data_IF_963359340330
#
_entry.id   IF_963359340330
#
_cell.length_a   1.000
_cell.length_b   1.000
_cell.length_c   1.000
_cell.angle_alpha   90.00
_cell.angle_beta   90.00
_cell.angle_gamma   90.00
#
_symmetry.space_group_name_H-M   'P 1'
#
loop_
_entity.id
_entity.type
_entity.pdbx_description
1 polymer ?
#
# COMPACT_ATOMS: atom_id res chain seq x y z
N UNK A 1 32.86 -65.44 23.12
CA UNK A 1 31.64 -64.48 23.66
C UNK A 1 32.76 -63.16 23.15
N UNK A 2 32.31 -63.05 21.71
CA UNK A 2 33.18 -61.58 21.19
C UNK A 2 32.30 -60.49 21.77
N UNK A 3 33.49 -59.46 22.10
CA UNK A 3 32.67 -58.35 22.21
C UNK A 3 32.96 -58.01 20.76
N UNK A 4 31.07 -57.07 20.68
CA UNK A 4 30.88 -56.30 19.42
C UNK A 4 31.28 -54.95 19.61
N UNK A 5 32.53 -54.10 19.57
CA UNK A 5 33.09 -52.67 19.55
C UNK A 5 31.68 -52.44 18.68
N UNK A 6 30.82 -51.70 19.03
CA UNK A 6 29.52 -50.37 18.37
C UNK A 6 31.21 -49.57 18.11
N UNK A 7 31.55 -49.60 16.60
CA UNK A 7 32.07 -48.57 15.77
C UNK A 7 30.60 -47.36 15.59
N UNK A 8 30.79 -46.44 16.23
CA UNK A 8 30.27 -45.14 15.83
C UNK A 8 30.56 -44.62 14.55
N UNK A 9 29.53 -44.50 13.28
CA UNK A 9 30.36 -43.62 12.10
C UNK A 9 31.21 -42.32 12.90
N UNK A 10 32.31 -41.88 12.61
CA UNK A 10 32.83 -40.84 12.43
C UNK A 10 32.04 -40.12 11.50
N UNK A 11 30.87 -39.16 11.99
CA UNK A 11 30.83 -38.08 10.67
C UNK A 11 31.81 -37.02 10.05
N UNK A 12 32.60 -37.50 9.25
CA UNK A 12 33.33 -36.52 8.83
C UNK A 12 33.27 -35.48 8.44
N UNK A 13 33.40 -34.28 8.86
CA UNK A 13 33.18 -32.91 8.31
C UNK A 13 33.20 -32.43 7.10
N UNK A 14 32.91 -31.63 6.18
CA UNK A 14 32.67 -31.58 5.20
C UNK A 14 33.78 -30.40 5.22
N UNK A 15 34.82 -30.26 4.67
CA UNK A 15 35.80 -28.94 4.37
C UNK A 15 35.61 -28.10 3.92
N UNK A 16 34.54 -27.38 3.89
CA UNK A 16 34.23 -25.93 3.14
C UNK A 16 35.03 -25.30 2.37
N UNK A 17 35.66 -25.14 3.66
CA UNK A 17 37.15 -23.89 3.28
C UNK A 17 37.79 -24.37 2.31
N UNK A 18 37.78 -25.49 2.30
CA UNK A 18 39.11 -26.20 0.88
C UNK A 18 38.32 -26.02 -0.27
N UNK A 19 37.92 -25.97 -0.40
CA UNK A 19 36.83 -25.54 -1.98
C UNK A 19 37.26 -24.58 -2.29
N UNK A 20 37.98 -24.97 -4.20
CA UNK A 20 37.74 -23.64 -4.63
C UNK A 20 36.89 -22.72 -4.94
N UNK A 21 37.15 -21.13 -4.95
CA UNK A 21 36.32 -19.87 -4.63
C UNK A 21 34.98 -20.20 -5.49
N UNK A 22 35.35 -20.79 -6.34
CA UNK A 22 33.70 -21.04 -7.48
C UNK A 22 33.31 -22.26 -7.23
N UNK A 23 33.52 -23.04 -6.55
CA UNK A 23 32.78 -24.40 -5.98
C UNK A 23 32.38 -23.53 -4.99
N UNK A 24 32.76 -22.83 -4.02
CA UNK A 24 32.78 -22.44 -2.65
C UNK A 24 31.29 -21.82 -2.56
N UNK A 25 31.40 -20.55 -4.18
CA UNK A 25 30.50 -19.40 -3.98
C UNK A 25 28.90 -19.96 -5.12
N UNK A 26 29.39 -21.24 -4.98
CA UNK A 26 27.82 -22.31 -5.89
C UNK A 26 27.21 -22.52 -5.04
N UNK A 27 27.90 -23.39 -3.68
CA UNK A 27 27.68 -23.90 -2.66
C UNK A 27 26.80 -23.19 -1.87
N UNK A 28 27.50 -21.78 -1.40
CA UNK A 28 26.93 -20.83 -0.38
C UNK A 28 25.58 -20.45 -1.15
N UNK A 29 25.69 -20.41 -2.41
CA UNK A 29 24.35 -19.66 -3.42
C UNK A 29 23.30 -20.69 -3.23
N UNK A 30 23.01 -21.87 -3.38
CA UNK A 30 22.74 -22.91 -2.72
C UNK A 30 21.82 -23.40 -1.72
N UNK A 31 22.24 -23.08 -0.77
CA UNK A 31 21.86 -22.89 0.95
C UNK A 31 21.26 -22.40 1.26
N UNK A 32 20.60 -22.53 1.99
CA UNK A 32 19.68 -22.14 2.73
C UNK A 32 20.01 -20.58 3.75
N UNK A 33 19.03 -19.67 3.89
CA UNK A 33 19.49 -18.20 3.86
C UNK A 33 20.11 -18.02 5.83
N UNK A 34 19.35 -18.99 6.54
CA UNK A 34 19.84 -19.28 8.07
C UNK A 34 21.43 -19.95 7.99
N UNK A 35 21.48 -20.91 7.10
CA UNK A 35 22.57 -21.61 6.94
C UNK A 35 24.11 -20.86 6.43
N UNK A 36 23.61 -19.80 5.65
CA UNK A 36 24.36 -18.81 4.81
C UNK A 36 24.91 -17.48 6.18
N UNK A 37 23.73 -17.37 7.06
CA UNK A 37 24.51 -16.32 8.02
C UNK A 37 24.86 -17.01 9.09
N UNK A 38 25.19 -18.50 9.47
CA UNK A 38 25.55 -18.90 10.05
C UNK A 38 27.27 -19.21 9.74
N UNK A 39 27.46 -18.99 8.45
CA UNK A 39 28.69 -19.29 7.84
C UNK A 39 29.41 -18.13 7.76
N UNK A 40 28.61 -16.79 7.46
CA UNK A 40 29.13 -15.74 7.78
C UNK A 40 29.53 -15.25 9.02
N UNK A 41 29.01 -15.79 10.12
CA UNK A 41 29.44 -15.97 11.70
C UNK A 41 30.75 -16.31 11.70
N UNK A 42 31.07 -17.76 11.60
CA UNK A 42 32.28 -18.40 11.78
C UNK A 42 33.29 -17.71 11.29
N UNK A 43 33.56 -16.63 10.57
CA UNK A 43 34.93 -16.27 10.54
C UNK A 43 34.71 -14.43 9.43
N UNK A 44 35.55 -13.95 10.11
CA UNK A 44 36.03 -12.42 9.02
C UNK A 44 36.30 -13.18 7.24
N UNK A 45 36.30 -14.15 7.24
CA UNK A 45 37.03 -14.78 6.18
C UNK A 45 35.62 -15.36 5.31
N UNK A 46 34.82 -15.93 5.69
CA UNK A 46 33.48 -16.36 5.37
C UNK A 46 32.37 -15.55 5.13
N UNK A 47 32.97 -14.15 5.97
CA UNK A 47 31.76 -12.83 5.99
C UNK A 47 32.03 -12.53 4.71
N UNK A 48 33.21 -12.76 4.78
CA UNK A 48 33.57 -11.51 3.16
C UNK A 48 33.55 -12.27 1.61
N UNK A 49 33.48 -14.26 1.85
CA UNK A 49 32.93 -14.64 1.08
C UNK A 49 31.64 -14.71 0.23
N UNK A 50 30.61 -14.32 1.64
CA UNK A 50 29.43 -14.53 1.35
C UNK A 50 28.98 -13.05 0.77
N UNK A 51 29.50 -11.98 1.09
CA UNK A 51 29.66 -10.40 0.78
C UNK A 51 29.74 -10.65 -0.97
N UNK A 52 30.58 -11.71 -1.57
CA UNK A 52 31.34 -11.33 -3.37
C UNK A 52 30.46 -12.70 -3.51
N UNK A 53 29.15 -13.12 -2.69
CA UNK A 53 28.13 -14.27 -3.43
C UNK A 53 26.97 -13.33 -4.52
N UNK A 54 26.87 -11.69 -3.65
CA UNK A 54 25.69 -10.82 -3.97
C UNK A 54 24.48 -11.96 -4.04
N UNK A 55 24.29 -12.60 -2.92
CA UNK A 55 22.47 -13.08 -2.46
C UNK A 55 21.96 -11.93 -2.60
N UNK A 56 20.71 -12.12 -3.56
CA UNK A 56 19.99 -10.90 -3.19
C UNK A 56 18.61 -11.57 -2.54
N UNK A 57 17.69 -10.54 -1.80
CA UNK A 57 16.90 -10.61 -0.70
C UNK A 57 15.43 -10.00 -1.02
N UNK A 58 14.75 -10.36 -1.29
CA UNK A 58 13.94 -9.04 -1.78
C UNK A 58 13.13 -8.30 -0.47
N UNK A 59 13.50 -8.57 0.84
CA UNK A 59 12.74 -7.65 1.83
C UNK A 59 13.60 -7.65 2.51
N UNK A 60 14.22 -6.71 3.86
CA UNK A 60 14.65 -6.49 4.97
C UNK A 60 14.05 -5.99 5.81
N UNK A 61 13.75 -6.47 7.30
CA UNK A 61 13.17 -5.68 8.23
C UNK A 61 13.48 -5.51 9.21
N UNK A 62 13.50 -4.50 10.20
CA UNK A 62 13.84 -4.16 11.34
C UNK A 62 12.44 -3.92 12.18
N UNK A 63 12.51 -4.88 13.45
CA UNK A 63 11.54 -5.21 14.01
C UNK A 63 11.85 -4.89 15.78
N UNK A 64 11.32 -3.55 16.11
CA UNK A 64 11.58 -3.09 17.41
C UNK A 64 10.18 -3.02 18.13
N UNK A 65 10.41 -4.32 19.07
CA UNK A 65 9.04 -4.44 19.81
C UNK A 65 10.24 -4.56 21.48
N UNK A 66 10.59 -3.54 21.73
CA UNK A 66 11.22 -3.55 23.21
C UNK A 66 12.52 -4.78 23.65
N UNK A 67 12.19 -5.86 24.50
CA UNK A 67 12.97 -7.19 24.79
C UNK A 67 12.60 -7.90 23.18
N UNK A 68 11.58 -8.42 22.79
CA UNK A 68 11.61 -8.99 21.55
C UNK A 68 11.78 -8.63 19.95
N UNK A 69 13.07 -7.36 19.94
CA UNK A 69 13.51 -7.02 18.97
C UNK A 69 14.48 -8.23 18.02
N UNK A 70 13.98 -8.49 16.98
CA UNK A 70 14.98 -8.59 15.34
C UNK A 70 14.75 -7.90 14.51
N UNK A 71 15.67 -8.30 13.41
CA UNK A 71 15.77 -8.35 12.51
C UNK A 71 15.26 -9.30 11.46
N UNK A 72 14.85 -9.45 10.95
CA UNK A 72 13.74 -10.32 10.18
C UNK A 72 13.87 -10.46 8.08
N UNK A 73 14.64 -11.17 7.14
CA UNK A 73 14.71 -11.35 5.74
C UNK A 73 13.58 -12.15 5.40
N UNK A 74 12.42 -11.65 4.71
CA UNK A 74 11.29 -12.26 3.97
C UNK A 74 11.66 -12.56 2.14
N UNK A 75 11.57 -13.60 2.20
CA UNK A 75 11.65 -14.43 0.67
C UNK A 75 13.12 -14.35 0.03
N UNK A 76 14.26 -15.08 0.36
CA UNK A 76 13.76 -16.49 1.81
C UNK A 76 13.93 -15.78 2.99
N UNK A 77 12.90 -17.00 3.33
CA UNK A 77 12.31 -16.37 4.98
C UNK A 77 13.78 -16.59 6.15
N UNK A 78 13.96 -15.98 7.51
CA UNK A 78 14.54 -16.10 8.57
C UNK A 78 14.13 -14.78 9.68
N UNK A 79 14.38 -15.77 10.62
CA UNK A 79 14.56 -14.04 11.95
C UNK A 79 15.53 -14.26 12.55
N UNK A 80 16.29 -13.48 13.07
CA UNK A 80 17.33 -13.14 13.55
C UNK A 80 17.24 -12.04 15.07
N UNK A 81 17.17 -12.86 16.38
CA UNK A 81 16.91 -12.19 17.29
C UNK A 81 18.08 -12.06 18.47
N UNK A 82 18.07 -10.86 18.51
CA UNK A 82 18.98 -10.26 19.53
C UNK A 82 18.36 -10.35 21.18
N UNK A 83 17.20 -10.53 21.52
CA UNK A 83 16.98 -10.57 22.99
C UNK A 83 16.82 -12.23 23.06
N UNK A 84 16.31 -12.76 24.51
CA UNK A 84 16.40 -13.72 24.84
C UNK A 84 14.79 -14.33 24.73
N UNK A 85 14.31 -13.29 24.31
CA UNK A 85 12.50 -13.81 23.88
C UNK A 85 12.07 -13.99 22.44
N UNK A 86 12.73 -14.76 21.56
CA UNK A 86 12.72 -14.80 20.39
C UNK A 86 11.31 -15.07 19.84
N UNK A 87 10.86 -13.98 18.50
CA UNK A 87 9.66 -14.48 17.99
C UNK A 87 9.72 -15.76 17.28
N UNK A 88 8.52 -16.68 17.86
CA UNK A 88 8.18 -17.70 17.49
C UNK A 88 7.28 -17.85 16.50
N UNK A 89 7.61 -17.94 14.93
CA UNK A 89 6.69 -18.48 13.73
C UNK A 89 7.31 -20.16 13.45
N UNK A 90 6.26 -21.11 13.24
CA UNK A 90 6.57 -22.35 13.46
C UNK A 90 7.19 -22.81 11.39
N UNK A 91 7.06 -22.04 10.97
CA UNK A 91 7.59 -22.13 9.41
C UNK A 91 9.04 -21.04 9.12
N UNK A 92 9.67 -20.48 9.71
CA UNK A 92 10.24 -20.04 9.53
C UNK A 92 11.90 -20.06 10.38
N UNK A 93 12.94 -20.54 9.78
CA UNK A 93 13.93 -20.64 9.95
C UNK A 93 14.44 -19.42 11.45
N UNK A 94 14.88 -19.46 12.29
CA UNK A 94 15.61 -18.67 13.17
C UNK A 94 16.53 -18.85 13.82
N UNK A 95 17.53 -17.89 14.45
CA UNK A 95 18.90 -17.50 14.92
C UNK A 95 18.67 -17.08 16.45
N UNK A 96 19.31 -17.62 16.99
CA UNK A 96 18.59 -16.70 18.21
C UNK A 96 20.43 -16.20 19.26
N UNK A 97 19.80 -15.02 19.99
CA UNK A 97 21.29 -14.69 20.46
C UNK A 97 22.44 -15.47 21.05
N UNK A 98 22.56 -16.65 20.96
CA UNK A 98 23.51 -17.95 20.94
C UNK A 98 24.73 -18.34 19.84
N UNK A 99 23.34 -18.36 18.44
CA UNK A 99 23.75 -18.55 17.40
C UNK A 99 24.63 -17.26 16.57
N UNK A 100 24.10 -16.00 17.11
CA UNK A 100 24.73 -14.71 16.64
C UNK A 100 25.77 -14.15 17.73
N UNK A 101 26.46 -15.25 18.62
CA UNK A 101 26.87 -14.30 19.98
C UNK A 101 28.42 -13.80 18.87
N UNK A 102 28.77 -14.62 17.98
CA UNK A 102 30.09 -14.15 17.41
C UNK A 102 29.76 -12.63 16.98
N UNK A 103 29.07 -11.91 16.26
CA UNK A 103 28.39 -10.55 16.09
C UNK A 103 28.29 -9.41 17.24
N UNK A 104 27.96 -9.95 18.28
CA UNK A 104 27.18 -9.24 19.33
C UNK A 104 29.10 -8.42 20.86
N UNK A 105 28.54 -7.59 20.90
CA UNK A 105 29.14 -7.52 22.28
C UNK A 105 28.22 -8.05 23.75
N UNK A 106 28.61 -8.76 24.72
CA UNK A 106 28.31 -9.08 25.80
C UNK A 106 27.50 -7.50 26.85
N UNK A 107 28.29 -6.79 26.77
CA UNK A 107 28.53 -5.10 27.02
C UNK A 107 26.80 -4.39 26.82
N UNK A 108 26.55 -4.97 25.16
CA UNK A 108 25.81 -3.72 24.34
C UNK A 108 24.30 -4.41 24.69
N UNK A 109 23.26 -3.18 25.02
CA UNK A 109 22.13 -3.34 24.61
C UNK A 109 21.27 -4.24 23.64
N UNK A 110 19.85 -4.59 24.14
CA UNK A 110 19.49 -4.93 23.16
C UNK A 110 19.48 -4.30 21.34
N UNK A 111 19.49 -3.25 21.62
CA UNK A 111 19.37 -2.08 20.74
C UNK A 111 20.46 -1.79 19.96
N UNK A 112 21.24 -1.79 21.31
CA UNK A 112 23.14 -1.91 19.97
C UNK A 112 22.95 -2.80 19.04
N UNK A 113 22.86 -4.33 19.77
CA UNK A 113 23.20 -5.69 18.96
C UNK A 113 22.21 -5.41 17.71
N UNK A 114 20.93 -4.92 17.76
CA UNK A 114 20.11 -5.23 16.72
C UNK A 114 20.56 -4.02 15.64
N UNK A 115 21.16 -2.70 16.08
CA UNK A 115 21.82 -2.08 15.12
C UNK A 115 22.81 -2.59 14.62
N UNK A 116 23.60 -3.48 15.01
CA UNK A 116 25.25 -3.61 14.99
C UNK A 116 24.49 -4.92 14.17
N UNK A 117 23.68 -6.30 14.40
CA UNK A 117 22.73 -6.96 13.21
C UNK A 117 22.20 -6.56 11.77
N UNK A 118 21.65 -5.56 12.22
CA UNK A 118 20.99 -5.41 10.82
C UNK A 118 21.77 -4.65 9.99
N UNK A 119 22.90 -3.78 10.59
CA UNK A 119 24.25 -2.78 9.55
C UNK A 119 24.93 -4.01 8.81
N UNK A 120 25.46 -5.07 9.41
CA UNK A 120 25.70 -5.84 9.11
C UNK A 120 25.00 -6.64 7.88
N UNK A 121 23.63 -7.68 8.67
CA UNK A 121 22.57 -8.15 7.49
C UNK A 121 22.66 -7.58 6.03
N UNK A 122 22.15 -5.61 6.18
CA UNK A 122 21.88 -4.83 5.16
C UNK A 122 23.36 -5.15 4.54
N UNK A 123 24.89 -5.20 4.87
CA UNK A 123 26.15 -4.96 3.87
C UNK A 123 26.39 -6.77 3.67
N UNK A 124 25.58 -7.67 4.00
CA UNK A 124 25.45 -8.69 3.51
C UNK A 124 25.17 -9.50 2.25
N UNK A 125 23.70 -9.07 2.37
CA UNK A 125 22.94 -9.11 1.59
C UNK A 125 22.59 -7.82 0.21
N UNK A 126 22.21 -7.87 -1.02
CA UNK A 126 21.79 -7.34 -1.73
C UNK A 126 20.39 -7.00 -1.37
N UNK A 127 19.86 -5.88 -1.22
CA UNK A 127 18.67 -5.23 -0.62
C UNK A 127 18.35 -4.12 -1.24
N UNK A 128 16.88 -3.89 -1.86
CA UNK A 128 17.35 -2.36 -2.13
C UNK A 128 16.51 -1.43 -1.50
N UNK A 129 15.76 -1.91 -0.42
CA UNK A 129 14.96 -1.10 0.26
C UNK A 129 15.06 -2.20 1.47
N UNK A 130 14.99 -1.65 2.88
CA UNK A 130 14.13 -2.10 4.02
C UNK A 130 13.12 -1.57 4.90
N UNK A 131 12.25 -2.28 5.55
CA UNK A 131 11.22 -2.04 5.98
C UNK A 131 11.42 -1.36 7.56
N UNK A 132 11.05 -0.70 8.51
CA UNK A 132 11.17 -0.86 9.73
C UNK A 132 9.47 -1.28 10.32
N UNK A 133 9.68 -1.59 11.70
CA UNK A 133 8.47 -1.59 12.46
C UNK A 133 8.41 -1.22 13.72
N UNK A 134 7.89 -0.47 14.29
CA UNK A 134 8.22 0.07 15.88
C UNK A 134 6.80 -0.12 16.64
N UNK A 135 6.64 -0.86 17.52
CA UNK A 135 5.78 -1.11 18.64
C UNK A 135 5.48 0.11 19.41
N UNK A 136 4.18 -0.06 19.53
CA UNK A 136 3.44 1.13 20.71
C UNK A 136 4.45 1.35 22.36
N UNK A 137 4.89 0.44 22.52
CA UNK A 137 5.92 -0.22 23.30
C UNK A 137 7.29 0.47 23.51
N UNK A 138 7.78 0.94 22.25
CA UNK A 138 8.96 1.44 22.10
C UNK A 138 9.06 2.84 22.60
N UNK A 139 9.93 3.12 23.17
CA UNK A 139 10.42 4.55 23.95
C UNK A 139 11.19 5.11 22.93
N UNK A 140 11.23 6.06 22.62
CA UNK A 140 12.16 7.36 21.58
C UNK A 140 11.74 7.31 20.76
N UNK A 141 10.90 6.78 20.15
CA UNK A 141 10.81 6.38 18.29
C UNK A 141 11.17 7.80 17.73
N UNK A 142 11.28 8.66 18.20
CA UNK A 142 11.94 10.04 17.22
C UNK A 142 13.23 9.72 17.39
N UNK A 143 14.01 9.53 18.76
CA UNK A 143 15.58 9.34 18.53
C UNK A 143 16.07 7.97 17.51
N UNK A 144 15.10 7.09 17.52
CA UNK A 144 14.98 5.76 16.35
C UNK A 144 14.93 5.79 15.15
N UNK A 145 14.32 6.94 14.29
CA UNK A 145 13.78 7.29 13.12
C UNK A 145 15.02 8.10 13.09
N UNK A 146 16.15 8.96 13.82
CA UNK A 146 16.93 9.80 13.49
C UNK A 146 18.00 9.15 13.39
N UNK A 147 18.42 8.09 13.12
CA UNK A 147 19.63 7.18 13.84
C UNK A 147 19.71 6.89 12.01
N UNK A 148 21.03 7.17 11.42
CA UNK A 148 21.27 6.87 9.83
C UNK A 148 21.36 5.61 9.47
N UNK A 149 21.50 4.18 10.28
CA UNK A 149 21.35 3.22 9.50
C UNK A 149 19.98 3.05 9.25
N UNK A 150 18.98 3.42 10.34
CA UNK A 150 17.41 3.38 9.75
C UNK A 150 16.47 4.62 9.09
N UNK A 151 17.61 5.95 8.77
CA UNK A 151 16.92 6.72 8.49
C UNK A 151 16.02 6.44 6.41
N UNK A 152 16.82 5.81 6.08
CA UNK A 152 16.20 5.39 4.53
C UNK A 152 14.93 4.13 4.42
N UNK A 153 14.32 4.04 5.54
CA UNK A 153 13.49 2.70 5.49
C UNK A 153 12.36 3.59 4.08
N UNK A 154 12.06 1.99 3.24
CA UNK A 154 10.91 2.23 2.33
C UNK A 154 9.68 2.17 3.16
N UNK A 155 9.08 1.63 4.31
CA UNK A 155 7.36 1.50 4.81
C UNK A 155 7.98 1.63 6.59
N UNK A 156 7.51 2.22 7.14
CA UNK A 156 7.14 2.50 8.41
C UNK A 156 5.98 1.77 8.84
N UNK A 157 5.99 0.56 9.61
CA UNK A 157 4.87 -0.07 10.60
C UNK A 157 4.89 0.52 11.72
N UNK A 158 3.68 0.72 12.02
CA UNK A 158 3.35 1.12 14.11
C UNK A 158 2.24 -0.19 14.58
N UNK A 159 2.47 -0.55 15.33
CA UNK A 159 2.03 -1.86 15.90
C UNK A 159 1.83 -1.75 17.65
N UNK A 160 0.50 -1.41 18.00
CA UNK A 160 0.37 -1.50 19.34
C UNK A 160 -0.84 -1.66 20.30
N UNK A 161 -1.15 -1.70 21.39
CA UNK A 161 -2.66 -1.85 21.96
C UNK A 161 -3.43 -0.22 21.86
N UNK A 162 -2.51 0.62 22.24
CA UNK A 162 -2.71 2.20 22.29
C UNK A 162 -1.66 2.97 22.16
N UNK A 163 -2.07 3.75 21.03
CA UNK A 163 -0.81 4.71 20.68
C UNK A 163 -1.19 6.25 21.68
N UNK A 164 0.05 6.87 22.70
CA UNK A 164 -0.10 8.38 22.64
C UNK A 164 -0.21 8.99 21.71
N UNK A 165 -0.43 10.52 21.96
CA UNK A 165 -0.91 11.38 21.37
C UNK A 165 1.27 11.70 20.81
N UNK A 166 1.72 12.06 21.48
CA UNK A 166 3.14 12.20 21.54
C UNK A 166 4.29 11.66 20.76
N UNK A 167 3.98 9.65 20.87
CA UNK A 167 4.32 9.00 19.80
C UNK A 167 3.83 8.95 18.50
N UNK A 168 2.86 9.42 18.29
CA UNK A 168 2.01 9.89 16.99
C UNK A 168 2.79 10.82 16.53
N UNK A 169 2.78 12.06 16.93
CA UNK A 169 3.58 13.66 16.69
C UNK A 169 5.00 13.06 16.42
N UNK A 170 5.74 12.73 17.16
CA UNK A 170 6.79 12.23 16.79
C UNK A 170 6.87 11.29 15.35
N UNK A 171 6.03 10.77 14.90
CA UNK A 171 6.28 10.15 13.77
C UNK A 171 5.54 11.44 12.82
N UNK A 172 4.72 11.38 12.74
CA UNK A 172 4.11 12.71 11.88
C UNK A 172 5.16 13.73 11.22
N UNK A 173 5.85 14.47 12.56
CA UNK A 173 6.81 15.62 12.74
C UNK A 173 7.90 14.88 11.89
N UNK A 174 8.06 13.48 11.76
CA UNK A 174 9.46 12.87 10.94
C UNK A 174 9.03 13.18 9.39
N UNK A 175 9.37 14.30 8.81
CA UNK A 175 8.46 14.61 7.32
C UNK A 175 9.16 13.76 6.32
N UNK A 176 8.77 13.13 5.84
CA UNK A 176 9.21 12.26 4.59
C UNK A 176 8.29 11.78 3.03
N UNK A 177 8.61 12.51 2.39
CA UNK A 177 7.39 12.49 0.87
C UNK A 177 7.54 11.41 -0.34
N UNK A 178 8.96 10.47 0.38
CA UNK A 178 9.15 9.67 0.04
C UNK A 178 9.05 8.00 0.40
N UNK A 179 8.41 8.06 1.40
CA UNK A 179 8.54 6.69 2.21
C UNK A 179 6.90 6.55 2.65
N UNK A 180 6.39 5.25 2.98
CA UNK A 180 5.30 5.18 3.31
C UNK A 180 5.20 4.86 5.14
N UNK A 181 4.04 5.13 5.48
CA UNK A 181 3.44 4.69 6.90
C UNK A 181 2.10 3.90 7.14
N UNK A 182 2.23 2.86 7.57
CA UNK A 182 1.58 1.71 7.85
C UNK A 182 0.97 1.98 9.50
N UNK A 183 -0.35 2.24 10.11
CA UNK A 183 -0.55 2.19 11.52
C UNK A 183 -1.45 0.80 11.18
N UNK A 184 -0.74 -0.44 11.48
CA UNK A 184 -1.51 -1.36 11.05
C UNK A 184 -2.14 -2.04 12.08
N UNK A 185 -1.81 -1.54 13.40
CA UNK A 185 -2.75 -2.69 14.65
C UNK A 185 -2.32 -1.18 15.69
N UNK A 186 -3.44 -0.73 16.43
CA UNK A 186 -3.43 -0.23 17.88
C UNK A 186 -4.86 1.19 17.90
N UNK A 187 -4.76 1.23 18.90
CA UNK A 187 -6.28 2.53 18.85
C UNK A 187 -5.32 3.65 18.99
N UNK A 188 -5.86 4.57 17.68
CA UNK A 188 -5.28 6.00 18.03
C UNK A 188 -6.51 7.16 18.54
N UNK A 189 -6.02 8.10 19.65
CA UNK A 189 -6.89 8.90 19.69
C UNK A 189 -8.03 9.12 19.24
N UNK A 190 -9.33 9.05 19.56
CA UNK A 190 -10.15 9.89 18.93
C UNK A 190 -10.54 11.11 18.37
N UNK A 191 -9.83 12.25 19.26
CA UNK A 191 -9.79 13.66 19.28
C UNK A 191 -7.96 14.05 18.80
N UNK A 192 -7.42 13.40 18.14
CA UNK A 192 -6.45 13.43 17.48
C UNK A 192 -6.19 14.16 16.18
N UNK A 193 -5.15 14.90 16.00
CA UNK A 193 -5.30 15.93 14.68
C UNK A 193 -3.79 15.75 14.56
N UNK A 194 -3.28 16.24 12.80
CA UNK A 194 -1.87 16.41 13.16
C UNK A 194 -1.86 16.84 11.29
N UNK A 195 -1.51 17.96 11.69
CA UNK A 195 -1.42 18.74 9.73
C UNK A 195 -0.68 17.65 8.78
N UNK A 196 0.11 16.82 9.18
CA UNK A 196 1.07 16.28 8.27
C UNK A 196 0.51 14.32 8.27
N UNK A 197 -0.90 14.22 8.62
CA UNK A 197 -1.46 12.79 8.82
C UNK A 197 -1.54 12.31 7.23
N UNK A 198 -1.54 13.42 5.61
CA UNK A 198 -1.53 12.31 4.54
C UNK A 198 0.06 12.56 3.87
N UNK A 199 0.77 13.37 4.48
CA UNK A 199 2.31 13.75 4.12
C UNK A 199 3.15 12.60 3.26
N UNK A 200 3.17 11.53 3.90
CA UNK A 200 3.58 10.14 3.81
C UNK A 200 3.01 9.53 2.17
N UNK A 201 4.09 9.25 1.36
CA UNK A 201 3.71 8.29 -0.03
C UNK A 201 2.28 7.83 -0.06
N UNK A 202 2.57 6.89 0.61
CA UNK A 202 1.27 5.93 0.84
C UNK A 202 1.34 5.74 2.57
N UNK A 203 0.17 5.64 2.57
CA UNK A 203 -0.94 5.76 4.36
C UNK A 203 -1.57 4.86 4.38
N UNK A 204 -1.34 4.15 5.29
CA UNK A 204 -2.75 3.16 5.97
C UNK A 204 -3.16 3.47 7.42
N UNK A 205 -4.14 3.40 7.52
CA UNK A 205 -4.75 3.90 9.24
C UNK A 205 -5.97 2.64 9.05
N UNK A 206 -5.31 1.56 9.98
CA UNK A 206 -6.25 0.61 10.33
C UNK A 206 -7.25 0.73 11.14
N UNK A 207 -7.40 1.66 12.61
CA UNK A 207 -8.27 2.43 12.76
C UNK A 207 -7.70 3.84 12.44
N UNK A 208 -9.21 4.19 11.79
CA UNK A 208 -9.20 5.78 11.36
C UNK A 208 -10.14 6.38 11.99
N UNK A 209 -11.03 5.85 12.89
CA UNK A 209 -12.15 6.36 13.59
C UNK A 209 -11.87 8.10 13.86
N UNK A 210 -10.55 8.05 13.98
CA UNK A 210 -10.21 9.78 14.40
C UNK A 210 -10.44 10.61 13.10
N UNK A 211 -10.30 10.10 12.18
CA UNK A 211 -10.37 10.57 10.23
C UNK A 211 -11.76 11.18 10.39
N UNK A 212 -12.06 12.04 9.96
CA UNK A 212 -13.16 13.12 9.73
C UNK A 212 -13.33 13.48 8.68
N UNK A 213 -14.16 14.03 7.93
CA UNK A 213 -14.68 14.75 6.80
C UNK A 213 -13.35 15.75 6.41
N UNK A 214 -13.20 17.05 6.86
CA UNK A 214 -12.58 17.65 7.05
C UNK A 214 -10.84 17.41 6.94
N UNK A 215 -10.40 16.44 7.33
CA UNK A 215 -9.22 16.08 6.81
C UNK A 215 -9.31 15.32 5.35
N UNK A 216 -10.13 14.84 4.74
CA UNK A 216 -10.39 14.12 3.82
C UNK A 216 -10.41 15.33 2.80
N UNK A 217 -11.07 16.55 3.10
CA UNK A 217 -10.83 17.57 2.39
C UNK A 217 -9.77 18.35 2.40
N UNK A 218 -8.89 18.25 2.64
CA UNK A 218 -7.69 18.89 3.28
C UNK A 218 -6.47 18.34 2.53
N UNK A 219 -6.76 16.81 2.00
CA UNK A 219 -5.64 15.81 0.95
C UNK A 219 -5.39 16.60 -0.42
N UNK A 220 -4.06 16.87 -0.40
CA UNK A 220 -3.50 17.17 -1.76
C UNK A 220 -2.75 16.41 -2.30
N UNK A 221 -2.23 15.88 -3.36
CA UNK A 221 -1.52 15.09 -4.23
C UNK A 221 -0.76 13.60 -3.12
N UNK A 222 -1.24 13.49 -3.06
CA UNK A 222 -1.29 11.53 -1.97
C UNK A 222 -0.99 10.37 -3.07
N UNK A 223 -0.41 9.68 -2.77
CA UNK A 223 -0.27 8.40 -3.50
C UNK A 223 -1.24 7.46 -3.57
N UNK A 224 -1.14 6.49 -1.92
CA UNK A 224 -2.29 5.88 -1.76
C UNK A 224 -2.76 6.32 -0.40
N UNK A 225 -4.25 6.16 -0.10
CA UNK A 225 -4.86 6.22 1.20
C UNK A 225 -5.71 5.31 1.54
N UNK A 226 -5.52 4.15 2.75
CA UNK A 226 -6.09 3.29 3.12
C UNK A 226 -6.86 3.69 4.82
N UNK A 227 -8.38 3.31 4.74
CA UNK A 227 -8.71 3.87 5.50
C UNK A 227 -9.76 2.54 6.57
N UNK A 228 -8.83 2.02 7.56
CA UNK A 228 -9.38 0.88 8.14
C UNK A 228 -10.77 1.21 9.04
N UNK A 229 -11.31 0.54 10.40
CA UNK A 229 -12.22 0.99 10.66
C UNK A 229 -12.44 2.64 10.99
N UNK A 230 -13.38 3.11 10.70
CA UNK A 230 -13.47 4.36 10.71
C UNK A 230 -15.16 4.42 10.90
N UNK A 231 -15.63 6.23 11.54
CA UNK A 231 -16.71 6.73 11.35
C UNK A 231 -17.30 7.04 10.10
N UNK A 232 -17.18 7.43 9.00
CA UNK A 232 -17.13 8.09 7.58
C UNK A 232 -18.87 7.94 7.52
N UNK A 233 -19.66 8.32 7.69
CA UNK A 233 -20.99 7.90 6.48
C UNK A 233 -21.07 8.29 5.05
N UNK A 234 -22.19 7.27 4.60
CA UNK A 234 -22.13 7.28 2.96
C UNK A 234 -22.30 8.85 2.48
N UNK A 235 -22.89 9.82 3.58
CA UNK A 235 -22.92 11.54 2.79
C UNK A 235 -21.42 11.82 3.42
N UNK A 236 -21.05 11.80 4.31
CA UNK A 236 -19.58 12.09 4.46
C UNK A 236 -18.45 11.89 2.88
N UNK A 237 -18.76 10.85 2.48
CA UNK A 237 -18.30 10.04 1.49
C UNK A 237 -18.52 10.55 -0.03
N UNK A 238 -20.00 11.30 -0.19
CA UNK A 238 -20.31 12.26 -1.01
C UNK A 238 -20.24 13.27 -1.09
N UNK A 239 -20.00 13.85 -0.09
CA UNK A 239 -19.90 15.44 0.40
C UNK A 239 -17.90 15.35 -0.35
N UNK A 240 -17.38 14.27 0.33
CA UNK A 240 -16.42 14.06 -0.16
C UNK A 240 -15.61 13.67 -1.62
N UNK A 241 -16.60 12.77 -2.42
CA UNK A 241 -16.33 12.68 -3.80
C UNK A 241 -17.03 14.77 -4.17
N UNK A 242 -18.05 15.05 -3.81
CA UNK A 242 -17.93 16.48 -4.72
C UNK A 242 -16.96 17.23 -4.49
N UNK A 243 -16.21 16.96 -3.57
CA UNK A 243 -14.94 18.19 -3.10
C UNK A 243 -14.25 17.38 -4.42
N UNK A 244 -14.01 16.10 -4.56
CA UNK A 244 -12.63 15.54 -5.55
C UNK A 244 -12.97 16.02 -7.11
N UNK A 245 -14.62 15.88 -7.17
CA UNK A 245 -15.22 16.62 -9.13
C UNK A 245 -14.70 17.80 -8.76
N UNK A 246 -14.53 18.89 -8.25
CA UNK A 246 -14.49 20.08 -8.20
C UNK A 246 -13.38 20.78 -7.82
N UNK A 247 -11.90 19.89 -7.28
CA UNK A 247 -10.89 20.34 -6.69
C UNK A 247 -10.49 20.52 -8.64
N UNK A 248 -8.91 21.70 -8.02
CA UNK A 248 -8.41 21.91 -9.28
C UNK A 248 -6.94 21.05 -9.14
N UNK A 249 -7.10 20.25 -7.91
CA UNK A 249 -5.86 19.51 -7.85
C UNK A 249 -5.77 17.92 -7.58
N UNK A 250 -4.87 17.50 -8.05
CA UNK A 250 -5.04 16.00 -8.32
C UNK A 250 -5.10 15.50 -6.65
N UNK A 251 -6.14 15.13 -5.67
CA UNK A 251 -6.29 14.87 -4.33
C UNK A 251 -4.96 13.40 -3.85
N UNK A 252 -5.83 12.35 -4.64
CA UNK A 252 -4.93 11.05 -4.42
C UNK A 252 -4.64 10.15 -5.72
N UNK A 253 -4.06 9.02 -5.71
CA UNK A 253 -3.81 8.34 -7.16
C UNK A 253 -4.94 6.72 -6.51
N UNK A 254 -5.24 5.99 -4.90
CA UNK A 254 -5.34 4.96 -4.69
C UNK A 254 -6.04 5.63 -3.33
N UNK A 255 -7.29 5.22 -3.38
CA UNK A 255 -8.14 5.17 -1.61
C UNK A 255 -8.95 3.97 -1.65
N UNK A 256 -8.52 3.79 -0.61
CA UNK A 256 -9.67 2.12 -0.03
C UNK A 256 -9.93 3.10 1.41
N UNK A 257 -11.63 2.51 1.81
CA UNK A 257 -12.48 2.70 3.17
C UNK A 257 -12.94 1.86 3.40
N UNK A 258 -13.06 1.30 4.15
CA UNK A 258 -13.51 -0.12 4.75
C UNK A 258 -14.88 0.77 5.08
N UNK A 259 -16.20 -0.25 5.17
CA UNK A 259 -17.48 0.16 4.66
C UNK A 259 -18.04 -1.09 5.62
N UNK A 260 -19.24 -0.26 6.51
CA UNK A 260 -20.00 -1.56 6.98
C UNK A 260 -20.59 -1.86 5.63
N UNK A 261 -21.58 -3.30 6.00
CA UNK A 261 -22.08 -3.60 4.90
C UNK A 261 -23.35 -3.40 4.63
N UNK A 262 -23.33 -2.15 3.71
CA UNK A 262 -24.00 -1.69 3.10
C UNK A 262 -23.77 -1.71 1.47
N UNK A 263 -24.88 -2.04 1.00
CA UNK A 263 -25.08 -1.62 -0.63
C UNK A 263 -24.79 -0.52 -1.12
N UNK A 264 -23.93 -0.25 -1.80
CA UNK A 264 -23.67 1.27 -2.35
C UNK A 264 -25.60 1.74 -2.58
N UNK A 265 -25.93 2.68 -2.11
CA UNK A 265 -27.43 3.20 -2.00
C UNK A 265 -26.62 4.29 -3.23
N UNK A 266 -27.81 5.01 -3.80
CA UNK A 266 -27.85 5.72 -4.77
C UNK A 266 -27.18 7.03 -3.97
N UNK A 267 -27.55 7.01 -2.62
CA UNK A 267 -27.01 8.03 -1.82
C UNK A 267 -25.81 8.44 -2.14
N UNK A 268 -24.59 7.98 -1.79
CA UNK A 268 -23.02 7.91 -2.79
C UNK A 268 -22.93 8.57 -3.60
N UNK A 269 -23.78 8.74 -5.03
CA UNK A 269 -23.63 9.40 -5.45
C UNK A 269 -24.35 10.43 -5.87
N UNK A 270 -25.24 11.03 -5.02
CA UNK A 270 -26.42 11.97 -5.06
C UNK A 270 -25.46 13.25 -5.69
N UNK A 271 -26.10 13.82 -7.04
CA UNK A 271 -26.10 15.11 -7.68
C UNK A 271 -24.78 14.73 -7.87
N UNK A 272 -24.05 13.48 -8.51
CA UNK A 272 -23.01 13.46 -9.31
C UNK A 272 -23.25 12.99 -10.60
N UNK A 273 -22.72 13.04 -11.85
CA UNK A 273 -22.75 12.41 -13.33
C UNK A 273 -22.13 11.56 -13.07
N UNK A 274 -22.63 9.99 -12.93
CA UNK A 274 -21.74 8.61 -12.87
C UNK A 274 -22.10 7.83 -14.23
N UNK A 275 -21.09 7.49 -14.80
CA UNK A 275 -21.24 6.13 -15.53
C UNK A 275 -21.54 5.14 -15.32
N UNK A 276 -21.42 3.86 -15.28
CA UNK A 276 -21.36 2.69 -15.45
C UNK A 276 -21.11 2.05 -16.26
N UNK A 277 -20.20 1.53 -15.81
CA UNK A 277 -18.95 0.60 -17.27
C UNK A 277 -18.26 -0.74 -16.77
N UNK A 278 -18.34 -1.72 -17.39
CA UNK A 278 -17.53 -3.54 -17.19
C UNK A 278 -16.46 -3.62 -17.27
N UNK A 279 -15.36 -3.75 -16.83
CA UNK A 279 -13.61 -3.88 -16.58
C UNK A 279 -13.28 -5.04 -15.87
N UNK A 280 -12.19 -5.37 -16.01
CA UNK A 280 -11.69 -6.08 -15.36
C UNK A 280 -12.65 -7.64 -14.54
N UNK A 281 -13.32 -8.01 -15.15
CA UNK A 281 -14.50 -8.69 -14.44
C UNK A 281 -15.50 -8.27 -13.58
N UNK A 282 -15.65 -6.58 -13.63
CA UNK A 282 -16.32 -6.66 -12.51
C UNK A 282 -16.87 -4.61 -12.96
N UNK A 283 -18.32 -4.61 -12.41
CA UNK A 283 -19.23 -3.18 -12.59
C UNK A 283 -18.24 -2.16 -11.95
N UNK A 284 -17.95 -1.26 -12.67
CA UNK A 284 -17.16 0.27 -11.95
C UNK A 284 -18.33 1.26 -12.30
N UNK A 285 -18.06 2.42 -11.19
CA UNK A 285 -19.00 3.45 -11.07
C UNK A 285 -17.38 4.50 -11.57
N UNK A 286 -18.12 5.15 -13.13
CA UNK A 286 -16.88 6.15 -13.18
C UNK A 286 -17.65 7.39 -13.18
N UNK A 287 -16.87 8.26 -12.28
CA UNK A 287 -16.91 9.94 -12.57
C UNK A 287 -16.04 10.67 -13.31
N UNK A 288 -15.80 12.08 -13.91
CA UNK A 288 -14.71 12.80 -13.90
C UNK A 288 -15.14 13.78 -13.31
N UNK A 289 -13.50 14.64 -13.65
CA UNK A 289 -13.88 16.22 -12.80
C UNK A 289 -14.71 17.01 -13.60
N UNK A 290 -15.08 17.92 -13.08
CA UNK A 290 -15.38 19.13 -14.03
C UNK A 290 -14.72 20.35 -14.56
N UNK A 291 -13.59 20.35 -14.05
CA UNK A 291 -12.51 21.07 -15.11
C UNK A 291 -11.17 20.12 -14.97
N UNK A 292 -11.38 19.40 -16.67
CA UNK A 292 -10.18 18.85 -16.69
C UNK A 292 -8.53 19.02 -16.80
N UNK A 293 -8.95 20.52 -17.28
CA UNK A 293 -7.63 20.89 -17.91
C UNK A 293 -6.77 21.35 -16.43
N UNK A 294 -7.03 20.95 -15.51
CA UNK A 294 -5.93 21.17 -14.20
C UNK A 294 -5.49 20.17 -13.54
N UNK A 295 -5.87 19.06 -14.29
CA UNK A 295 -5.85 17.63 -13.31
C UNK A 295 -5.20 16.62 -14.22
N UNK A 296 -3.92 15.97 -13.51
CA UNK A 296 -3.26 14.93 -14.67
C UNK A 296 -4.58 13.59 -14.42
N UNK A 297 -5.45 13.60 -13.49
CA UNK A 297 -6.18 12.09 -13.51
C UNK A 297 -7.22 12.42 -13.26
N UNK A 298 -8.05 12.83 -14.42
CA UNK A 298 -9.06 13.35 -14.58
C UNK A 298 -10.54 12.41 -14.39
N UNK A 299 -10.23 11.23 -14.10
CA UNK A 299 -11.29 9.89 -14.02
C UNK A 299 -11.06 9.53 -12.58
N UNK A 300 -12.53 8.86 -11.92
CA UNK A 300 -12.48 8.17 -10.83
C UNK A 300 -13.43 7.20 -11.01
N UNK A 301 -12.72 5.83 -10.98
CA UNK A 301 -12.82 4.70 -10.64
C UNK A 301 -13.51 4.05 -10.03
N UNK A 302 -14.71 3.91 -9.16
CA UNK A 302 -14.95 3.50 -7.99
C UNK A 302 -15.42 1.57 -8.41
N UNK A 303 -14.86 0.92 -7.00
CA UNK A 303 -15.53 -0.71 -7.27
C UNK A 303 -16.06 -0.51 -5.96
N UNK A 304 -16.62 -1.33 -5.41
CA UNK A 304 -17.22 -2.11 -4.28
C UNK A 304 -17.13 -3.15 -4.29
N UNK A 305 -16.82 -3.65 -2.82
CA UNK A 305 -16.72 -5.16 -2.14
C UNK A 305 -17.64 -4.84 -1.20
N UNK A 306 -18.00 -6.16 0.05
CA UNK A 306 -18.95 -6.15 0.89
C UNK A 306 -18.47 -5.39 2.05
N UNK A 307 -16.81 -4.96 1.84
CA UNK A 307 -16.71 -4.40 2.88
C UNK A 307 -15.73 -3.44 2.80
N UNK A 308 -15.64 -2.98 1.37
CA UNK A 308 -14.37 -2.12 1.09
C UNK A 308 -15.48 -1.30 -0.12
N UNK A 309 -14.95 0.16 -0.10
CA UNK A 309 -14.62 1.30 -1.54
C UNK A 309 -13.56 1.08 -1.51
N UNK A 310 -12.96 0.53 -3.08
CA UNK A 310 -11.68 0.88 -3.87
C UNK A 310 -12.23 2.10 -4.78
N UNK A 311 -10.97 3.45 -4.62
CA UNK A 311 -11.18 4.23 -5.42
C UNK A 311 -10.08 4.31 -6.22
N UNK A 312 -9.92 4.44 -7.17
CA UNK A 312 -8.36 4.77 -8.66
C UNK A 312 -8.82 5.60 -9.01
N UNK A 313 -8.07 6.75 -9.50
CA UNK A 313 -7.44 7.81 -10.01
C UNK A 313 -7.22 7.42 -11.39
N UNK A 314 -6.88 7.94 -12.47
CA UNK A 314 -6.56 7.66 -13.86
C UNK A 314 -6.25 8.67 -14.81
N UNK A 315 -5.42 8.81 -15.71
CA UNK A 315 -5.13 10.04 -16.87
C UNK A 315 -6.25 9.16 -17.87
N UNK A 316 -6.72 10.18 -18.74
CA UNK A 316 -7.33 9.81 -19.98
C UNK A 316 -7.07 8.30 -21.05
N UNK A 317 -5.44 9.23 -20.96
CA UNK A 317 -5.01 7.99 -21.81
C UNK A 317 -4.08 6.85 -21.30
N UNK A 318 -3.89 6.94 -20.24
CA UNK A 318 -2.80 5.57 -18.98
C UNK A 318 -3.85 4.45 -19.34
N UNK A 319 -3.39 3.81 -19.59
CA UNK A 319 -3.92 2.05 -19.42
C UNK A 319 -3.91 1.81 -18.37
N UNK A 320 -5.80 1.37 -18.01
CA UNK A 320 -5.43 0.74 -16.44
C UNK A 320 -5.50 -0.87 -16.39
N UNK A 321 -4.79 -1.28 -15.16
CA UNK A 321 -4.36 -2.24 -15.14
C UNK A 321 -5.00 -2.74 -13.83
N UNK A 322 -4.97 -4.25 -13.59
CA UNK A 322 -5.35 -5.29 -12.39
C UNK A 322 -3.90 -5.68 -12.14
N UNK A 323 -3.34 -5.26 -10.72
CA UNK A 323 -2.14 -5.70 -9.84
C UNK A 323 -2.61 -7.53 -9.13
N UNK A 324 -2.24 -8.27 -9.38
CA UNK A 324 -2.33 -9.57 -8.19
C UNK A 324 -1.47 -9.37 -6.91
N UNK A 325 -1.94 -9.34 -5.89
CA UNK A 325 -1.15 -9.05 -4.76
C UNK A 325 0.53 -10.12 -4.25
N UNK A 326 0.12 -10.91 -5.42
CA UNK A 326 1.26 -11.98 -4.88
C UNK A 326 2.02 -12.23 -6.51
N UNK A 327 2.08 -11.85 -7.06
CA UNK A 327 2.87 -12.05 -8.61
C UNK A 327 2.61 -10.60 -9.25
N UNK A 328 3.46 -9.29 -8.97
CA UNK A 328 3.64 -8.30 -10.43
C UNK A 328 3.89 -8.23 -11.58
N UNK A 329 4.06 -9.58 -12.07
CA UNK A 329 4.49 -10.23 -13.56
C UNK A 329 2.91 -10.29 -14.29
N UNK A 330 2.02 -10.67 -13.34
CA UNK A 330 0.61 -10.91 -13.88
C UNK A 330 -0.04 -9.54 -14.13
N UNK A 331 0.19 -8.26 -14.26
CA UNK A 331 -0.43 -7.14 -14.67
C UNK A 331 -1.22 -7.29 -15.95
N UNK A 332 -2.50 -7.15 -15.71
CA UNK A 332 -3.42 -7.50 -16.45
C UNK A 332 -3.87 -5.78 -17.11
N UNK A 333 -3.86 -5.49 -17.90
CA UNK A 333 -3.66 -4.29 -18.79
C UNK A 333 -4.93 -4.14 -19.76
N UNK A 334 -6.43 -3.10 -19.28
CA UNK A 334 -7.15 -3.01 -20.43
C UNK A 334 -6.69 -1.47 -21.19
N UNK A 335 -7.83 -1.42 -22.18
CA UNK A 335 -7.87 0.08 -23.25
C UNK A 335 -8.22 1.08 -22.19
N UNK A 336 -7.17 2.32 -22.58
CA UNK A 336 -7.71 3.14 -22.13
C UNK A 336 -8.61 3.96 -21.48
N UNK A 337 -9.52 4.38 -20.27
CA UNK A 337 -10.66 5.17 -20.48
C UNK A 337 -11.00 6.08 -20.93
N UNK A 338 -10.47 6.91 -22.73
CA UNK A 338 -10.63 7.37 -23.59
C UNK A 338 -12.01 7.68 -23.85
N UNK A 339 -12.74 6.48 -24.35
CA UNK A 339 -13.90 6.70 -24.65
C UNK A 339 -15.09 6.86 -23.59
N UNK A 340 -14.94 6.08 -22.21
CA UNK A 340 -15.52 6.20 -21.14
C UNK A 340 -15.83 8.14 -20.84
N UNK A 341 -14.30 8.28 -20.56
CA UNK A 341 -14.32 9.60 -20.71
C UNK A 341 -15.09 10.85 -21.45
N UNK A 342 -15.02 10.42 -23.06
CA UNK A 342 -15.95 10.99 -23.64
C UNK A 342 -17.96 10.95 -23.47
N UNK A 343 -17.99 9.47 -23.10
CA UNK A 343 -19.25 9.98 -22.33
C UNK A 343 -19.66 10.37 -21.18
N UNK A 344 -18.67 10.62 -19.99
CA UNK A 344 -19.25 11.26 -19.18
C UNK A 344 -19.14 12.65 -19.22
N UNK A 345 -18.46 13.54 -20.24
CA UNK A 345 -18.40 14.98 -20.62
C UNK A 345 -20.17 14.74 -21.58
N UNK A 346 -20.68 13.76 -22.29
CA UNK A 346 -22.00 13.90 -22.67
C UNK A 346 -23.42 14.47 -21.33
N UNK A 347 -22.58 13.07 -20.09
CA UNK A 347 -23.60 12.98 -19.54
C UNK A 347 -23.88 14.51 -18.46
N UNK A 348 -22.59 14.84 -18.11
CA UNK A 348 -22.19 16.21 -17.79
C UNK A 348 -23.19 17.36 -18.70
N UNK A 349 -22.90 17.29 -19.63
CA UNK A 349 -23.67 18.10 -20.58
C UNK A 349 -24.87 18.29 -20.44
N UNK A 350 -25.29 16.78 -20.58
CA UNK A 350 -26.83 16.34 -20.32
C UNK A 350 -27.47 17.16 -19.41
N UNK A 351 -26.37 17.21 -18.02
CA UNK A 351 -27.21 17.43 -16.88
C UNK A 351 -27.28 18.75 -16.20
N UNK A 352 -26.24 19.78 -16.99
CA UNK A 352 -25.91 21.19 -17.00
C UNK A 352 -27.24 21.85 -18.02
N UNK A 353 -28.07 20.82 -19.14
CA UNK A 353 -28.91 21.31 -19.78
C UNK A 353 -30.02 20.92 -19.53
N UNK A 354 -30.08 20.16 -18.19
CA UNK A 354 -31.61 19.84 -17.57
C UNK A 354 -31.44 20.90 -16.36
N UNK A 355 -30.54 20.91 -15.96
CA UNK A 355 -31.06 21.80 -14.66
C UNK A 355 -30.94 23.17 -15.28
N UNK A 356 -30.67 23.90 -16.28
CA UNK A 356 -31.45 25.16 -17.23
C UNK A 356 -32.81 24.79 -17.15
N UNK A 357 -33.26 24.18 -17.87
CA UNK A 357 -34.60 23.66 -18.40
C UNK A 357 -35.45 23.61 -16.83
N UNK A 358 -35.22 23.14 -16.37
CA UNK A 358 -35.78 23.40 -14.69
C UNK A 358 -36.19 24.43 -14.39
N UNK A 359 -35.17 25.73 -14.69
CA UNK A 359 -35.81 26.77 -14.37
C UNK A 359 -36.39 27.82 -15.02
N UNK A 360 -36.33 27.60 -16.42
CA UNK A 360 -37.51 28.36 -17.27
C UNK A 360 -38.75 28.30 -17.44
N UNK A 361 -39.21 29.57 -18.07
CA UNK A 361 -40.78 29.07 -18.15
C UNK A 361 -41.79 28.41 -18.77
N UNK A 362 -42.69 28.18 -18.86
CA UNK A 362 -43.61 27.24 -19.57
C UNK A 362 -43.55 28.09 -20.85
N UNK A 363 -43.52 27.41 -21.67
CA UNK A 363 -44.23 28.11 -23.18
C UNK A 363 -42.86 28.70 -24.24
N UNK A 364 -41.61 28.87 -23.20
CA UNK A 364 -40.86 29.70 -24.05
C UNK A 364 -40.23 29.12 -24.99
N UNK A 365 -38.93 30.01 -25.91
CA UNK A 365 -38.75 29.55 -27.46
C UNK A 365 -37.69 28.89 -26.66
N UNK A 366 -37.02 29.28 -25.59
CA UNK A 366 -35.50 29.14 -24.73
C UNK A 366 -35.94 27.49 -24.19
N UNK A 367 -37.19 27.30 -23.99
CA UNK A 367 -37.53 25.67 -23.37
C UNK A 367 -37.19 24.78 -24.55
N UNK A 368 -38.08 25.39 -25.86
CA UNK A 368 -38.01 24.08 -27.08
C UNK A 368 -36.53 24.01 -27.56
N UNK A 369 -36.06 24.97 -27.50
CA UNK A 369 -34.28 24.86 -27.78
C UNK A 369 -33.28 23.97 -26.88
N UNK A 370 -33.57 24.06 -25.57
CA UNK A 370 -32.93 23.51 -24.35
C UNK A 370 -33.64 21.83 -24.70
N UNK A 371 -34.75 21.65 -24.85
CA UNK A 371 -35.06 20.12 -25.25
C UNK A 371 -34.62 19.76 -26.64
N UNK A 372 -34.66 20.57 -27.51
CA UNK A 372 -33.97 19.96 -28.47
C UNK A 372 -32.33 19.85 -28.58
N UNK A 373 -31.40 20.95 -27.91
CA UNK A 373 -30.05 19.91 -27.33
C UNK A 373 -30.24 19.38 -26.18
N UNK A 374 -31.23 18.83 -25.47
CA UNK A 374 -31.44 17.69 -24.64
C UNK A 374 -30.71 16.45 -25.40
N UNK A 375 -31.85 16.33 -26.59
CA UNK A 375 -32.24 15.09 -27.10
C UNK A 375 -31.33 15.07 -28.27
N UNK A 376 -30.45 15.82 -28.85
CA UNK A 376 -29.27 15.63 -29.77
C UNK A 376 -28.32 15.22 -28.97
N UNK A 377 -28.10 15.40 -27.80
CA UNK A 377 -27.23 14.48 -26.27
C UNK A 377 -27.66 13.12 -26.23
N UNK A 378 -28.71 12.82 -25.99
CA UNK A 378 -29.20 11.81 -26.01
C UNK A 378 -28.92 10.75 -26.89
N UNK A 379 -29.19 11.06 -27.94
CA UNK A 379 -28.56 10.64 -29.44
C UNK A 379 -27.15 10.14 -29.59
N UNK A 380 -27.14 11.09 -29.54
CA UNK A 380 -24.89 10.86 -29.04
C UNK A 380 -24.90 9.78 -27.89
N UNK A 381 -25.42 9.86 -26.70
CA UNK A 381 -25.19 8.77 -25.93
C UNK A 381 -25.81 7.59 -26.51
N UNK A 382 -26.75 7.65 -26.76
CA UNK A 382 -26.94 6.00 -27.56
C UNK A 382 -26.24 5.84 -28.67
N UNK A 383 -25.79 6.49 -29.47
CA UNK A 383 -24.60 6.16 -30.52
C UNK A 383 -23.10 5.85 -29.93
N UNK A 384 -22.90 6.26 -28.71
CA UNK A 384 -22.07 5.79 -27.91
C UNK A 384 -21.99 3.93 -27.12
N UNK A 385 -23.01 3.78 -27.70
CA UNK A 385 -23.64 2.06 -26.48
C UNK A 385 -23.86 2.47 -25.44
N UNK A 386 -24.58 4.04 -24.67
CA UNK A 386 -25.20 3.96 -23.26
C UNK A 386 -26.65 3.68 -23.48
N UNK A 387 -27.12 2.92 -22.16
CA UNK A 387 -28.59 2.51 -22.16
C UNK A 387 -28.58 3.01 -20.81
N UNK A 388 -29.44 3.14 -20.37
CA UNK A 388 -30.27 3.54 -18.88
C UNK A 388 -30.94 2.40 -18.51
N UNK A 389 -30.55 1.64 -17.19
CA UNK A 389 -30.78 0.91 -16.43
C UNK A 389 -31.35 0.91 -14.89
N UNK A 390 -32.43 1.31 -14.64
CA UNK A 390 -33.03 2.17 -12.75
C UNK A 390 -32.56 3.54 -13.03
N UNK A 391 -32.45 4.22 -14.14
CA UNK A 391 -32.04 5.67 -14.41
C UNK A 391 -30.72 5.57 -14.34
N UNK A 392 -29.70 4.92 -14.19
CA UNK A 392 -28.53 4.98 -14.30
C UNK A 392 -27.94 4.49 -15.63
N UNK A 393 -26.64 5.37 -16.07
CA UNK A 393 -26.15 5.12 -17.57
C UNK A 393 -25.28 3.50 -17.83
N UNK A 394 -25.56 3.50 -18.29
CA UNK A 394 -24.75 2.14 -18.42
C UNK A 394 -23.86 1.83 -20.29
N UNK A 395 -22.54 2.01 -20.10
CA UNK A 395 -21.69 1.45 -21.23
C UNK A 395 -21.70 0.16 -20.92
N UNK A 396 -22.23 -0.64 -22.09
CA UNK A 396 -22.09 -1.67 -22.50
C UNK A 396 -21.04 -1.72 -23.51
N UNK A 397 -20.03 -2.31 -23.30
CA UNK A 397 -18.75 -3.22 -23.61
C UNK A 397 -19.27 -4.30 -24.57
N UNK A 398 -19.27 -3.62 -25.59
CA UNK A 398 -19.48 -4.59 -26.70
C UNK A 398 -19.77 -3.35 -28.88
N UNK A 399 -20.25 -2.27 -28.35
CA UNK A 399 -20.50 -1.34 -29.73
C UNK A 399 -18.67 -1.14 -30.13
N UNK A 400 -18.40 -1.95 -31.15
CA UNK A 400 -16.84 -1.41 -31.68
C UNK A 400 -17.63 -0.16 -32.64
N UNK A 401 -17.43 1.26 -31.76
CA UNK A 401 -17.54 2.43 -33.09
C UNK A 401 -17.51 1.93 -34.27
N UNK A 402 -18.09 1.68 -35.29
CA UNK A 402 -17.17 1.71 -37.00
C UNK A 402 -16.99 3.34 -37.50
#
# INVERSE_FOLDING_TARGET
MEAIRAIQPMLSTFPLRKLPFVALKHVIKVMDIDEIVKIAITSKYMEAIVKVCYIRIRQLRVNLYGERTYVSLDYPGVTLSCGTNPFNHPSIPKLIKEDLKPWFSETSTIFENTRQLFTRIYKLFRCDHFNMLISSSTQNIKEVLEIPEFRNFAVLYLVGGHFKKEQLDEVMDFEREDQDLHIIRGEIPEDYYHPNLFKYTDVHYCDARWIRLEHLLSIKNNFAITLGKNNLTLSDINKFLHHWVNSEYDLFNWMTIDIVEEEIMPVLFHGIDVLIGYRFGSERRLISVNSPKTRKRPILSIVQSQLCIYINTWSIHQRPYKEYLYDHSLMIFDKSYAPEYKVLQLLKRRSVLNSKLKQVKEDSLEKQELTGKIDKTNKKLQLKGVEYENGWPILRSGVEVL
#
